data_IF_261269914842
#
_entry.id   IF_261269914842
#
_cell.length_a   1.000
_cell.length_b   1.000
_cell.length_c   1.000
_cell.angle_alpha   90.00
_cell.angle_beta   90.00
_cell.angle_gamma   90.00
#
_symmetry.space_group_name_H-M   'P 1'
#
loop_
_entity.id
_entity.type
_entity.pdbx_description
1 polymer ?
#
# COMPACT_ATOMS: atom_id res chain seq x y z
N UNK A 1 12.54 -31.42 -26.69
CA UNK A 1 12.51 -30.51 -25.63
C UNK A 1 11.66 -29.34 -25.85
N UNK A 2 10.45 -29.69 -25.28
CA UNK A 2 9.16 -28.24 -25.70
C UNK A 2 9.88 -27.12 -24.32
N UNK A 3 10.23 -26.14 -25.73
CA UNK A 3 10.71 -24.75 -24.91
C UNK A 3 9.22 -23.86 -24.15
N UNK A 4 9.23 -23.79 -22.91
CA UNK A 4 8.10 -23.06 -22.42
C UNK A 4 8.36 -21.63 -23.17
N UNK A 5 7.42 -20.85 -24.20
CA UNK A 5 7.33 -19.67 -24.11
C UNK A 5 6.91 -19.01 -23.20
N UNK A 6 7.52 -18.01 -22.32
CA UNK A 6 7.02 -17.58 -21.45
C UNK A 6 5.62 -15.89 -21.97
N UNK A 7 4.48 -16.65 -21.42
CA UNK A 7 3.40 -15.96 -22.01
C UNK A 7 3.41 -14.61 -21.46
N UNK A 8 3.20 -13.74 -21.72
CA UNK A 8 3.89 -12.30 -21.69
C UNK A 8 2.27 -11.51 -21.33
N UNK A 9 1.97 -11.90 -20.38
CA UNK A 9 1.34 -11.15 -19.70
C UNK A 9 2.02 -9.75 -18.78
N UNK A 10 1.62 -8.89 -19.52
CA UNK A 10 2.16 -7.19 -19.08
C UNK A 10 3.24 -7.57 -18.19
N UNK A 11 4.71 -7.34 -18.30
CA UNK A 11 5.58 -7.01 -17.78
C UNK A 11 5.51 -6.44 -16.47
N UNK A 12 5.38 -6.88 -15.35
CA UNK A 12 5.19 -5.76 -14.37
C UNK A 12 6.63 -4.85 -14.34
N UNK A 13 6.39 -3.48 -14.22
CA UNK A 13 7.81 -2.15 -14.40
C UNK A 13 8.33 -2.80 -13.71
N UNK A 14 9.66 -2.65 -13.59
CA UNK A 14 11.05 -3.18 -12.77
C UNK A 14 10.76 -1.54 -12.08
N UNK A 15 11.36 -1.79 -10.18
CA UNK A 15 11.67 -0.56 -9.65
C UNK A 15 11.96 0.78 -10.15
N UNK A 16 13.32 0.27 -11.04
CA UNK A 16 14.10 1.35 -11.81
C UNK A 16 13.48 1.96 -13.16
N UNK A 17 11.75 2.00 -13.49
CA UNK A 17 10.95 1.85 -14.19
C UNK A 17 10.09 3.11 -13.50
N UNK A 18 9.89 2.89 -12.07
CA UNK A 18 8.92 3.96 -11.23
C UNK A 18 9.53 5.13 -11.16
N UNK A 19 10.78 5.25 -10.95
CA UNK A 19 11.34 6.36 -10.65
C UNK A 19 11.70 7.74 -12.16
N UNK A 20 11.32 6.87 -13.08
CA UNK A 20 11.49 8.13 -14.55
C UNK A 20 9.98 8.35 -14.63
N UNK A 21 8.60 7.94 -14.91
CA UNK A 21 7.34 8.24 -14.41
C UNK A 21 6.86 9.72 -13.79
N UNK A 22 8.07 10.77 -14.01
CA UNK A 22 7.54 11.75 -12.93
C UNK A 22 6.83 12.70 -13.59
N UNK A 23 6.20 12.47 -14.66
CA UNK A 23 5.78 13.77 -15.68
C UNK A 23 4.43 13.23 -15.82
N UNK A 24 3.42 13.11 -14.80
CA UNK A 24 1.86 12.82 -15.28
C UNK A 24 1.44 14.30 -14.76
N UNK A 25 0.34 14.57 -15.68
CA UNK A 25 -0.61 15.85 -15.56
C UNK A 25 -0.70 16.51 -13.54
N UNK A 26 -0.91 17.46 -13.43
CA UNK A 26 -0.84 17.63 -12.54
C UNK A 26 -2.45 17.11 -11.84
N UNK A 27 -3.33 17.14 -12.35
CA UNK A 27 -4.70 16.12 -12.03
C UNK A 27 -4.47 14.77 -11.76
N UNK A 28 -3.74 13.89 -12.46
CA UNK A 28 -2.85 12.35 -12.23
C UNK A 28 -1.69 12.24 -10.79
N UNK A 29 -1.26 13.53 -10.94
CA UNK A 29 -0.61 13.42 -9.49
C UNK A 29 -1.41 13.57 -7.96
N UNK A 30 -2.21 14.64 -8.22
CA UNK A 30 -3.64 13.94 -7.57
C UNK A 30 -4.22 13.10 -7.24
N UNK A 31 -4.71 12.41 -8.44
CA UNK A 31 -5.17 11.10 -8.12
C UNK A 31 -4.11 9.88 -7.39
N UNK A 32 -3.04 10.23 -7.56
CA UNK A 32 -1.69 9.61 -7.98
C UNK A 32 -1.61 9.11 -6.10
N UNK A 33 -1.67 10.84 -5.31
CA UNK A 33 -1.51 11.26 -4.01
C UNK A 33 -2.77 10.80 -3.13
N UNK A 34 -4.25 10.89 -3.81
CA UNK A 34 -5.40 10.34 -3.25
C UNK A 34 -5.47 8.84 -3.09
N UNK A 35 -4.82 7.69 -4.00
CA UNK A 35 -4.38 6.68 -3.93
C UNK A 35 -3.51 6.10 -3.01
N UNK A 36 -2.21 7.21 -2.81
CA UNK A 36 -1.69 6.96 -1.73
C UNK A 36 -2.27 6.85 -0.83
N UNK A 37 -2.74 7.93 -0.19
CA UNK A 37 -3.33 8.23 1.22
C UNK A 37 -4.29 7.17 1.39
N UNK A 38 -5.30 6.35 0.38
CA UNK A 38 -6.17 5.20 0.85
C UNK A 38 -5.13 4.06 1.09
N UNK A 39 -4.02 3.94 -0.21
CA UNK A 39 -3.17 2.79 0.59
C UNK A 39 -2.50 2.66 2.06
N UNK A 40 -1.80 4.16 2.27
CA UNK A 40 -1.59 3.85 3.42
C UNK A 40 -2.14 3.57 4.67
N UNK A 41 -3.83 4.19 4.37
CA UNK A 41 -4.76 3.65 5.35
C UNK A 41 -4.81 2.54 5.72
N UNK A 42 -5.15 1.91 4.62
CA UNK A 42 -5.39 0.52 4.47
C UNK A 42 -4.06 -0.34 4.58
N UNK A 43 -2.83 -0.10 4.68
CA UNK A 43 -1.69 -0.43 4.80
C UNK A 43 -1.56 -0.58 6.76
N UNK A 44 -1.63 0.43 7.55
CA UNK A 44 -2.06 1.18 8.94
C UNK A 44 -2.94 0.17 9.52
N UNK A 45 -4.25 -0.21 9.10
CA UNK A 45 -5.14 -1.17 9.64
C UNK A 45 -4.55 -2.33 9.51
N UNK A 46 -3.93 -3.19 8.31
CA UNK A 46 -3.79 -4.11 7.87
C UNK A 46 -2.69 -4.99 9.57
N UNK A 47 -1.78 -3.53 9.73
CA UNK A 47 -0.75 -3.41 10.69
C UNK A 47 -0.94 -3.93 11.90
N UNK A 48 -2.29 -3.00 12.04
CA UNK A 48 -3.08 -2.75 13.49
C UNK A 48 -3.59 -4.37 13.93
N UNK A 49 -4.03 -5.23 12.96
CA UNK A 49 -4.74 -6.24 13.27
C UNK A 49 -4.22 -7.23 13.11
N UNK A 50 -2.46 -7.32 12.44
CA UNK A 50 -1.43 -7.98 12.86
C UNK A 50 -1.39 -8.12 14.22
N UNK A 51 -0.68 -7.11 14.45
CA UNK A 51 0.09 -6.50 16.18
C UNK A 51 -1.12 -6.94 16.95
N UNK A 52 -2.21 -6.94 17.32
CA UNK A 52 -3.21 -7.95 17.82
C UNK A 52 -3.46 -8.97 17.97
N UNK A 53 -3.19 -9.61 17.03
CA UNK A 53 -3.82 -11.21 17.05
C UNK A 53 -2.08 -11.53 17.51
N UNK A 54 -0.75 -10.91 17.24
CA UNK A 54 0.98 -11.39 17.11
C UNK A 54 0.91 -10.93 19.14
N UNK A 55 -0.09 -10.75 19.67
CA UNK A 55 -0.03 -10.51 21.28
C UNK A 55 0.08 -8.99 21.86
N UNK A 56 0.03 -7.92 21.22
CA UNK A 56 0.04 -6.90 21.73
C UNK A 56 -1.06 -6.43 21.97
N UNK A 57 -2.17 -6.93 22.18
CA UNK A 57 -3.40 -6.46 22.81
C UNK A 57 -4.23 -5.64 22.31
N UNK A 58 -5.54 -5.45 22.53
CA UNK A 58 -6.27 -4.10 21.26
C UNK A 58 -5.24 -2.30 22.28
N UNK A 59 -5.80 -2.93 23.15
CA UNK A 59 -5.50 -1.91 24.08
C UNK A 59 -3.98 -0.92 24.44
N UNK A 60 -2.78 -1.75 23.52
CA UNK A 60 -1.69 -1.24 23.16
C UNK A 60 -1.71 -0.98 22.18
N UNK A 61 -2.57 -1.02 21.20
CA UNK A 61 -2.40 -0.45 19.49
C UNK A 61 -2.93 0.89 19.82
N UNK A 62 -1.68 1.49 18.66
CA UNK A 62 -1.55 2.98 18.99
C UNK A 62 -2.90 3.44 18.07
N UNK A 63 -2.97 2.65 16.84
CA UNK A 63 -4.41 2.62 16.04
C UNK A 63 -5.78 3.05 17.10
N UNK A 64 -5.60 2.52 17.74
CA UNK A 64 -7.09 1.90 19.08
C UNK A 64 -6.78 3.48 20.00
N UNK A 65 -5.91 3.53 20.26
CA UNK A 65 -5.72 4.77 20.94
C UNK A 65 -6.18 6.12 20.56
N UNK A 66 -5.78 6.31 19.84
CA UNK A 66 -6.29 7.57 18.30
C UNK A 66 -7.59 7.40 18.42
N UNK A 67 -8.18 6.37 18.68
CA UNK A 67 -9.61 6.64 17.73
C UNK A 67 -10.35 6.81 18.67
N UNK A 68 -10.21 6.09 20.24
CA UNK A 68 -10.86 6.60 21.16
C UNK A 68 -10.47 7.80 21.24
N UNK A 69 -9.49 8.46 21.80
CA UNK A 69 -9.44 10.16 21.43
C UNK A 69 -10.53 10.88 20.95
N UNK A 70 -10.73 10.32 19.53
CA UNK A 70 -11.66 11.20 18.98
C UNK A 70 -13.23 11.07 19.43
N UNK A 71 -13.29 9.94 20.26
CA UNK A 71 -15.07 9.73 20.69
C UNK A 71 -15.53 10.65 21.50
#
# INVERSE_FOLDING_TARGET
MRTLHRLKLMSSPSLSELGKSEKGSPEERGEKQKRAGANSTWNSIHNAVIAVFQKKGLADNELYVLNEGVR
#
